data_IF_465358916570
#
_entry.id   IF_465358916570
#
_cell.length_a   1.000
_cell.length_b   1.000
_cell.length_c   1.000
_cell.angle_alpha   90.00
_cell.angle_beta   90.00
_cell.angle_gamma   90.00
#
_symmetry.space_group_name_H-M   'P 1'
#
loop_
_entity.id
_entity.type
_entity.pdbx_description
1 polymer ?
#
# COMPACT_ATOMS: atom_id res chain seq x y z
N UNK A 1 1.97 40.60 61.20
CA UNK A 1 2.99 40.64 60.10
C UNK A 1 2.46 38.77 59.88
N UNK A 2 1.19 39.10 59.14
CA UNK A 2 0.85 36.91 58.58
C UNK A 2 1.82 36.98 57.09
N UNK A 3 2.36 36.40 56.97
CA UNK A 3 3.18 36.26 55.66
C UNK A 3 1.95 34.77 54.82
N UNK A 4 1.64 34.93 53.55
CA UNK A 4 0.63 34.21 53.02
C UNK A 4 2.16 33.70 51.79
N UNK A 5 2.26 32.43 52.04
CA UNK A 5 2.64 31.43 50.80
C UNK A 5 1.36 31.59 49.68
N UNK A 6 2.15 31.71 48.73
CA UNK A 6 2.04 31.16 47.26
C UNK A 6 1.68 29.59 47.02
N UNK A 7 1.38 28.72 46.91
CA UNK A 7 1.43 27.34 46.42
C UNK A 7 1.27 27.69 44.89
N UNK A 8 2.46 28.34 43.99
CA UNK A 8 2.13 27.89 42.37
C UNK A 8 1.85 26.30 42.48
N UNK A 9 0.43 25.78 41.79
CA UNK A 9 0.20 24.84 41.23
C UNK A 9 0.79 24.21 39.84
N UNK A 10 1.66 23.93 39.74
CA UNK A 10 2.91 23.05 38.34
C UNK A 10 1.59 22.02 37.69
N UNK A 11 0.44 22.70 36.90
CA UNK A 11 -0.51 21.54 36.25
C UNK A 11 0.58 21.30 34.79
N UNK A 12 0.63 19.63 35.18
CA UNK A 12 1.25 19.01 33.74
C UNK A 12 0.21 18.77 33.51
N UNK A 13 0.34 18.99 32.45
CA UNK A 13 -0.56 18.52 30.85
C UNK A 13 -0.05 16.80 31.14
N UNK A 14 -0.72 16.17 31.41
CA UNK A 14 -0.42 14.63 30.82
C UNK A 14 -1.30 14.47 28.98
N UNK A 15 -0.39 15.07 28.30
CA UNK A 15 -1.03 14.57 27.05
C UNK A 15 -1.08 13.05 26.97
N UNK A 16 -2.50 13.19 26.67
CA UNK A 16 -2.77 11.49 26.55
C UNK A 16 -1.82 10.95 25.39
N UNK A 17 -1.18 9.28 25.05
CA UNK A 17 -0.61 9.64 23.63
C UNK A 17 -1.67 9.13 23.10
N UNK A 18 -1.62 10.19 21.59
CA UNK A 18 -2.50 9.92 20.65
C UNK A 18 -2.57 8.21 20.14
N UNK A 19 -3.91 7.70 20.31
CA UNK A 19 -4.43 6.55 19.83
C UNK A 19 -3.74 5.97 18.53
N UNK A 20 -3.47 5.19 18.26
CA UNK A 20 -2.47 4.81 16.68
C UNK A 20 -4.00 4.22 16.30
N UNK A 21 -4.33 4.97 15.08
CA UNK A 21 -5.26 5.14 13.79
C UNK A 21 -4.80 4.27 12.22
N UNK A 22 -5.61 3.62 12.12
CA UNK A 22 -5.33 2.61 10.51
C UNK A 22 -5.52 3.81 9.65
N UNK A 23 -4.62 3.57 8.70
CA UNK A 23 -4.60 4.55 7.43
C UNK A 23 -5.24 4.89 6.47
N UNK A 24 -5.97 5.15 6.21
CA UNK A 24 -6.82 5.48 5.13
C UNK A 24 -6.95 6.26 4.24
N UNK A 25 -7.15 6.41 3.12
CA UNK A 25 -7.29 7.05 1.64
C UNK A 25 -6.90 6.34 0.29
N UNK A 26 -6.73 4.89 0.16
CA UNK A 26 -6.65 4.23 -0.89
C UNK A 26 -8.18 4.25 -1.36
N UNK A 27 -8.51 4.25 -2.66
CA UNK A 27 -10.01 3.66 -3.49
C UNK A 27 -10.16 2.32 -3.97
N UNK A 28 -8.86 1.88 -3.30
CA UNK A 28 -8.53 0.48 -3.98
C UNK A 28 -7.91 -0.75 -3.28
N UNK A 29 -7.77 -1.86 -3.42
CA UNK A 29 -7.20 -3.15 -2.77
C UNK A 29 -5.31 -2.32 -2.52
N UNK A 30 -4.49 -2.40 -1.24
CA UNK A 30 -3.47 -2.38 -0.95
C UNK A 30 -2.69 -2.77 -1.19
N UNK A 31 -1.93 -2.95 -2.14
CA UNK A 31 -0.92 -3.97 -2.57
C UNK A 31 0.67 -3.79 -2.68
N UNK A 32 1.17 -2.51 -1.92
CA UNK A 32 2.09 -2.39 -1.58
C UNK A 32 2.28 -1.93 -0.43
N UNK A 33 3.31 -1.88 0.37
CA UNK A 33 3.50 -0.80 1.92
C UNK A 33 5.16 -1.68 1.51
N UNK A 34 6.14 -0.10 2.49
CA UNK A 34 6.79 -0.18 2.75
C UNK A 34 7.09 1.13 4.04
N UNK A 35 8.53 1.05 4.82
CA UNK A 35 8.32 1.71 5.94
C UNK A 35 9.34 2.20 6.47
N UNK A 36 9.51 3.22 6.93
CA UNK A 36 10.73 4.14 7.38
C UNK A 36 10.20 4.30 9.12
N UNK A 37 11.48 4.74 9.63
CA UNK A 37 10.86 5.26 11.36
C UNK A 37 9.87 5.76 11.53
N UNK A 38 9.17 6.48 11.07
CA UNK A 38 7.48 6.98 11.33
C UNK A 38 7.05 7.68 10.01
N UNK A 39 7.22 6.80 8.65
CA UNK A 39 6.75 7.17 7.38
C UNK A 39 5.88 5.56 7.18
N UNK A 40 5.40 6.20 6.43
CA UNK A 40 4.47 4.63 5.46
C UNK A 40 4.74 5.18 4.09
N UNK A 41 4.54 3.97 3.24
CA UNK A 41 4.66 4.06 1.54
C UNK A 41 4.03 3.53 1.40
N UNK A 42 2.74 3.98 0.95
CA UNK A 42 1.85 3.10 0.19
C UNK A 42 1.40 3.06 -1.59
N UNK A 43 0.99 1.90 -2.08
CA UNK A 43 0.34 1.84 -3.67
C UNK A 43 -0.58 0.79 -3.54
N UNK A 44 -1.23 1.41 -4.04
CA UNK A 44 -2.91 0.27 -4.52
C UNK A 44 -3.47 0.39 -5.78
N UNK A 45 -4.26 -0.43 -5.57
CA UNK A 45 -5.02 -0.77 -6.97
C UNK A 45 -5.74 0.41 -7.78
N UNK A 46 -5.96 1.16 -7.03
CA UNK A 46 -6.27 2.85 -7.51
C UNK A 46 -5.00 3.68 -8.21
N UNK A 47 -3.74 3.14 -8.36
CA UNK A 47 -2.96 3.67 -9.05
C UNK A 47 -2.16 4.77 -8.26
N UNK A 48 -2.15 4.96 -6.94
CA UNK A 48 -1.69 5.74 -6.27
C UNK A 48 -0.61 5.44 -5.53
N UNK A 49 0.39 6.33 -5.24
CA UNK A 49 1.71 6.13 -4.03
C UNK A 49 1.15 6.98 -2.89
N UNK A 50 0.99 6.26 -1.75
CA UNK A 50 0.31 7.63 -0.71
C UNK A 50 1.36 7.48 0.30
N UNK A 51 2.55 8.68 0.72
CA UNK A 51 2.94 8.83 2.01
C UNK A 51 2.43 9.50 3.10
N UNK A 52 2.65 8.63 4.24
CA UNK A 52 2.07 9.07 5.29
C UNK A 52 2.94 9.07 6.10
N UNK A 53 2.12 10.15 7.49
CA UNK A 53 2.70 10.13 8.80
C UNK A 53 2.17 9.05 9.26
N UNK A 54 3.08 7.95 9.89
CA UNK A 54 2.83 6.65 10.31
C UNK A 54 1.87 7.29 11.82
N UNK A 55 2.26 8.32 12.76
CA UNK A 55 2.12 8.56 14.22
C UNK A 55 0.69 9.35 14.20
N UNK A 56 0.66 10.59 13.09
CA UNK A 56 -0.35 11.20 12.95
C UNK A 56 -1.64 10.16 11.75
N UNK A 57 -1.37 8.77 11.79
CA UNK A 57 -1.85 8.22 10.80
C UNK A 57 -2.67 9.71 9.30
N UNK A 58 -1.35 10.51 8.81
CA UNK A 58 -2.03 11.13 8.09
C UNK A 58 -1.49 10.86 6.37
N UNK A 59 -2.15 11.34 5.74
CA UNK A 59 -1.36 11.06 4.43
C UNK A 59 -0.47 12.72 4.37
N UNK A 60 0.56 12.31 3.74
CA UNK A 60 1.31 13.88 3.34
C UNK A 60 1.28 14.20 1.90
N UNK A 61 1.25 13.08 1.19
CA UNK A 61 1.48 13.26 -0.48
C UNK A 61 0.67 12.21 -0.98
N UNK A 62 -0.06 12.52 -1.94
CA UNK A 62 -0.45 11.60 -3.05
C UNK A 62 0.27 11.71 -4.21
N UNK A 63 1.01 10.79 -4.48
CA UNK A 63 1.39 10.34 -5.77
C UNK A 63 0.91 9.98 -7.04
N UNK A 64 0.92 10.48 -8.37
CA UNK A 64 0.38 10.26 -9.25
C UNK A 64 0.92 9.92 -10.67
N UNK A 65 1.37 8.47 -11.16
CA UNK A 65 1.81 8.40 -12.34
C UNK A 65 1.32 6.71 -13.41
N UNK A 66 1.27 6.56 -12.00
CA UNK A 66 0.79 4.87 -12.81
C UNK A 66 -0.26 4.52 -13.47
N UNK A 67 -0.61 4.03 -14.50
CA UNK A 67 -1.86 3.61 -15.25
C UNK A 67 -2.40 2.12 -14.95
N UNK A 68 -1.55 1.17 -14.09
CA UNK A 68 -1.63 -0.04 -13.33
C UNK A 68 -1.74 0.05 -11.61
N UNK A 69 -2.19 -0.83 -10.73
CA UNK A 69 -1.73 -1.22 -9.85
C UNK A 69 -0.71 -1.07 -9.60
N UNK A 70 -0.23 -0.26 -8.78
CA UNK A 70 1.19 -0.39 -7.74
C UNK A 70 1.57 -1.43 -7.23
N UNK A 71 1.96 -1.78 -7.94
CA UNK A 71 2.59 -3.31 -7.02
C UNK A 71 3.89 -3.76 -6.54
N UNK A 72 4.82 -2.61 -6.00
CA UNK A 72 5.87 -2.59 -5.30
C UNK A 72 6.12 -0.93 -4.83
N UNK A 73 6.93 -0.37 -3.79
CA UNK A 73 7.41 0.98 -3.00
C UNK A 73 8.00 0.51 -2.66
N UNK A 74 9.55 1.55 -2.08
CA UNK A 74 10.28 1.55 -1.35
C UNK A 74 11.09 3.07 -0.87
N UNK A 75 11.76 3.42 0.09
CA UNK A 75 12.43 4.52 0.24
C UNK A 75 13.86 4.16 0.20
N UNK A 76 14.04 5.43 -0.75
CA UNK A 76 15.55 5.53 -0.67
C UNK A 76 16.82 6.60 0.19
N UNK A 77 17.75 6.09 0.11
CA UNK A 77 18.68 6.84 1.31
C UNK A 77 18.56 8.63 0.84
N UNK A 78 18.20 9.27 0.23
CA UNK A 78 18.26 10.37 0.02
C UNK A 78 17.16 11.51 0.37
N UNK A 79 15.76 10.42 0.88
CA UNK A 79 14.72 10.34 1.57
C UNK A 79 13.67 10.65 0.65
N UNK A 80 13.90 10.50 -0.39
CA UNK A 80 13.37 10.13 -1.81
C UNK A 80 12.38 8.75 -1.43
N UNK A 81 11.96 8.46 -2.67
CA UNK A 81 11.15 7.51 -2.67
C UNK A 81 10.88 6.40 -4.19
N UNK A 82 10.94 5.15 -4.23
CA UNK A 82 10.97 4.52 -5.51
C UNK A 82 9.01 3.93 -5.63
N UNK A 83 8.43 3.77 -6.94
CA UNK A 83 7.51 3.00 -6.72
C UNK A 83 7.51 2.37 -8.42
N UNK A 84 6.63 0.96 -8.42
CA UNK A 84 6.80 0.11 -9.62
C UNK A 84 5.52 -0.20 -9.68
N UNK A 85 4.76 -0.64 -10.54
CA UNK A 85 3.46 -0.99 -10.92
C UNK A 85 3.22 -1.81 -12.18
N UNK A 86 1.91 -2.13 -12.40
CA UNK A 86 1.78 -3.48 -13.67
C UNK A 86 1.85 -2.48 -14.74
N UNK A 87 2.07 -1.46 -15.26
CA UNK A 87 2.08 -0.30 -16.59
C UNK A 87 3.89 -0.93 -16.74
N UNK A 88 4.41 -1.05 -15.59
CA UNK A 88 5.91 -1.65 -16.35
C UNK A 88 6.90 -0.87 -15.95
N UNK A 89 6.17 0.45 -15.50
CA UNK A 89 7.19 1.69 -15.15
C UNK A 89 7.80 1.45 -13.82
N UNK A 90 9.12 2.44 -13.43
CA UNK A 90 9.84 2.23 -12.13
C UNK A 90 9.83 3.86 -12.18
N UNK A 91 9.16 4.12 -10.86
CA UNK A 91 9.20 5.98 -10.74
C UNK A 91 10.62 6.37 -9.33
N UNK A 92 10.62 7.44 -9.46
CA UNK A 92 11.69 7.69 -8.49
C UNK A 92 11.52 9.37 -8.30
N UNK A 93 10.93 8.96 -6.91
CA UNK A 93 10.35 10.65 -6.29
C UNK A 93 11.34 11.10 -5.36
N UNK A 94 11.07 12.69 -5.12
CA UNK A 94 12.03 13.18 -4.52
C UNK A 94 11.74 13.21 -3.29
N UNK A 95 12.63 13.66 -2.45
CA UNK A 95 12.01 13.99 -1.51
C UNK A 95 10.84 14.74 -0.70
N UNK A 96 10.49 15.47 -1.34
CA UNK A 96 9.95 17.00 -1.66
C UNK A 96 9.15 16.78 -2.94
N UNK A 97 7.85 17.49 -2.85
CA UNK A 97 7.21 17.49 -4.57
C UNK A 97 6.43 16.45 -4.67
N UNK A 98 5.82 16.38 -5.91
CA UNK A 98 4.44 15.57 -6.20
C UNK A 98 4.89 15.03 -7.42
N UNK A 99 6.07 15.26 -8.36
CA UNK A 99 6.49 14.87 -10.09
C UNK A 99 7.95 13.81 -9.44
N UNK A 100 7.67 13.03 -10.11
CA UNK A 100 8.58 11.91 -10.47
C UNK A 100 10.20 12.45 -11.25
N UNK A 101 11.43 12.18 -10.24
CA UNK A 101 12.40 12.73 -10.41
C UNK A 101 12.98 12.25 -11.95
N UNK A 102 12.80 10.72 -11.89
CA UNK A 102 13.27 9.67 -13.05
C UNK A 102 11.70 8.95 -13.37
N UNK A 103 11.49 8.19 -14.33
CA UNK A 103 10.87 7.24 -14.73
C UNK A 103 11.66 6.35 -16.11
N UNK A 104 11.82 5.13 -15.28
CA UNK A 104 12.19 3.74 -16.45
C UNK A 104 10.69 2.94 -16.79
N UNK A 105 11.32 2.99 -18.03
CA UNK A 105 9.62 1.50 -18.46
C UNK A 105 10.26 0.57 -19.42
N UNK A 106 11.34 0.21 -18.72
CA UNK A 106 12.06 -1.30 -19.46
C UNK A 106 11.50 -2.72 -19.85
N UNK A 107 10.40 -2.63 -18.84
CA UNK A 107 9.37 -3.71 -18.56
C UNK A 107 7.99 -3.63 -19.35
N UNK A 108 8.07 -4.89 -20.16
CA UNK A 108 6.76 -4.19 -20.95
C UNK A 108 5.89 -5.46 -20.23
N UNK A 109 5.51 -5.76 -19.09
CA UNK A 109 4.97 -6.33 -18.21
C UNK A 109 4.68 -6.16 -16.89
N UNK A 110 4.10 -6.32 -15.86
CA UNK A 110 3.69 -5.98 -14.50
C UNK A 110 5.34 -6.20 -13.99
N UNK A 111 5.42 -5.05 -12.48
CA UNK A 111 6.61 -5.45 -12.12
C UNK A 111 6.45 -6.03 -10.63
N UNK A 112 6.75 -7.03 -9.95
CA UNK A 112 6.28 -7.61 -9.17
C UNK A 112 6.96 -6.92 -7.67
N UNK A 113 7.99 -6.81 -7.86
CA UNK A 113 8.90 -6.13 -6.30
C UNK A 113 9.85 -5.29 -6.95
N UNK A 114 10.17 -4.57 -5.88
CA UNK A 114 11.07 -3.46 -5.81
C UNK A 114 12.52 -4.07 -4.44
N UNK A 115 13.92 -3.82 -5.13
CA UNK A 115 14.53 -3.76 -3.30
C UNK A 115 15.56 -2.71 -4.01
N UNK A 116 15.86 -2.34 -3.02
CA UNK A 116 17.34 -1.41 -2.50
C UNK A 116 18.26 -2.43 -2.28
N UNK A 117 19.32 -2.48 -2.53
CA UNK A 117 21.05 -2.62 -2.40
C UNK A 117 21.45 -2.17 -0.70
N UNK A 118 21.92 -2.86 -0.21
CA UNK A 118 22.15 -2.60 1.19
C UNK A 118 23.32 -1.49 1.22
N UNK A 119 24.31 -1.00 0.22
CA UNK A 119 24.78 0.19 0.47
C UNK A 119 23.95 1.79 -0.31
N UNK A 120 22.75 0.72 -0.63
CA UNK A 120 22.13 2.21 -1.17
C UNK A 120 22.06 2.61 -2.50
N UNK A 121 22.87 2.09 -3.45
CA UNK A 121 23.45 2.58 -4.69
C UNK A 121 22.39 2.20 -5.92
N UNK A 122 22.09 1.14 -5.63
CA UNK A 122 21.41 0.38 -6.65
C UNK A 122 19.41 -0.11 -6.59
N UNK A 123 18.73 0.39 -7.37
CA UNK A 123 17.18 0.09 -7.05
C UNK A 123 17.08 -1.22 -8.24
N UNK A 124 16.70 -2.55 -7.36
CA UNK A 124 16.62 -3.80 -8.04
C UNK A 124 15.16 -4.19 -8.74
N UNK A 125 14.43 -4.11 -9.72
CA UNK A 125 13.12 -4.22 -10.43
C UNK A 125 13.10 -6.17 -10.93
N UNK A 126 11.98 -6.34 -10.48
CA UNK A 126 11.41 -7.61 -11.47
C UNK A 126 10.16 -7.81 -12.00
N UNK A 127 10.38 -8.38 -13.05
CA UNK A 127 9.00 -8.08 -13.61
C UNK A 127 8.44 -9.52 -14.46
N UNK A 128 7.50 -9.63 -14.31
CA UNK A 128 6.57 -10.52 -14.88
C UNK A 128 7.41 -10.94 -16.34
N UNK A 129 7.92 -10.52 -16.75
CA UNK A 129 8.62 -10.65 -18.93
C UNK A 129 10.16 -11.63 -18.19
N UNK A 130 10.16 -11.91 -16.83
CA UNK A 130 11.50 -12.76 -16.51
C UNK A 130 12.56 -11.82 -16.54
N UNK A 131 12.57 -10.47 -16.52
CA UNK A 131 13.87 -9.71 -16.17
C UNK A 131 14.51 -9.31 -15.00
N UNK A 132 14.86 -8.90 -15.01
CA UNK A 132 15.88 -8.18 -13.46
C UNK A 132 16.11 -6.48 -14.10
N UNK A 133 15.83 -5.65 -13.61
CA UNK A 133 16.18 -3.89 -14.19
C UNK A 133 17.15 -3.72 -12.06
N UNK A 134 18.31 -3.24 -12.79
CA UNK A 134 19.26 -2.43 -12.26
C UNK A 134 19.20 -1.00 -12.60
N UNK A 135 18.76 0.13 -11.45
CA UNK A 135 19.01 1.23 -11.65
C UNK A 135 20.23 1.76 -10.60
N UNK A 136 20.70 2.49 -11.17
CA UNK A 136 21.91 3.56 -10.36
C UNK A 136 21.46 4.45 -9.66
N UNK A 137 21.30 4.42 -8.52
CA UNK A 137 20.26 5.91 -8.06
C UNK A 137 21.65 6.86 -8.61
N UNK A 138 22.44 7.16 -8.49
CA UNK A 138 23.52 8.23 -8.43
C UNK A 138 23.41 8.69 -9.87
N UNK A 139 23.58 7.81 -10.82
CA UNK A 139 23.79 8.20 -12.60
C UNK A 139 22.04 8.13 -13.05
N UNK A 140 21.64 7.50 -12.51
CA UNK A 140 20.48 7.26 -13.29
C UNK A 140 20.14 5.73 -14.31
N UNK A 141 21.85 5.65 -14.27
CA UNK A 141 21.75 3.97 -15.32
C UNK A 141 21.08 2.93 -15.00
N UNK A 142 20.62 2.45 -16.16
CA UNK A 142 19.38 1.55 -15.88
C UNK A 142 20.39 0.13 -17.27
N UNK A 143 20.44 -1.17 -16.24
CA UNK A 143 20.93 -1.96 -17.16
C UNK A 143 19.48 -3.26 -16.72
N UNK A 144 19.29 -4.41 -17.91
CA UNK A 144 18.34 -5.07 -17.64
C UNK A 144 19.00 -6.19 -18.11
N UNK A 145 18.80 -7.69 -17.43
CA UNK A 145 18.85 -8.83 -18.05
C UNK A 145 18.07 -9.90 -18.00
N UNK A 146 18.07 -10.81 -18.86
CA UNK A 146 16.94 -11.74 -18.94
C UNK A 146 17.48 -13.03 -17.50
N UNK A 147 16.91 -13.37 -16.74
CA UNK A 147 16.87 -13.35 -15.33
C UNK A 147 16.05 -15.22 -15.21
N UNK A 148 14.63 -15.01 -15.12
CA UNK A 148 14.02 -16.52 -15.36
C UNK A 148 13.49 -16.86 -16.86
N UNK A 149 14.59 -16.94 -17.58
CA UNK A 149 14.11 -18.03 -18.78
C UNK A 149 12.67 -17.22 -19.61
N UNK A 150 12.37 -16.09 -19.09
CA UNK A 150 11.08 -15.69 -19.81
C UNK A 150 9.90 -15.82 -18.96
N UNK A 151 9.84 -16.70 -17.42
CA UNK A 151 9.29 -16.85 -16.93
C UNK A 151 8.64 -15.77 -15.67
N UNK A 152 7.91 -15.60 -15.24
CA UNK A 152 7.76 -14.42 -14.42
C UNK A 152 8.78 -14.36 -12.96
N UNK A 153 9.11 -13.60 -12.96
CA UNK A 153 9.72 -12.67 -11.65
C UNK A 153 8.84 -12.61 -10.79
N UNK A 154 8.49 -13.44 -9.46
CA UNK A 154 7.49 -13.06 -8.44
C UNK A 154 7.90 -12.30 -7.37
N UNK A 155 9.17 -12.25 -7.03
CA UNK A 155 9.40 -11.50 -5.78
C UNK A 155 11.43 -11.28 -5.88
N UNK A 156 11.80 -9.86 -5.38
CA UNK A 156 12.92 -9.77 -5.51
C UNK A 156 13.55 -9.39 -4.30
N UNK A 157 14.61 -9.70 -3.60
CA UNK A 157 15.26 -8.95 -1.96
C UNK A 157 16.78 -8.61 -2.17
N UNK A 158 17.44 -8.01 -1.46
CA UNK A 158 18.42 -7.95 -1.15
C UNK A 158 19.17 -8.45 0.17
N UNK A 159 20.35 -9.51 -0.10
CA UNK A 159 20.64 -9.71 1.09
C UNK A 159 21.93 -8.76 1.88
N UNK A 160 22.24 -8.93 2.92
CA UNK A 160 22.66 -7.52 3.36
C UNK A 160 24.10 -7.77 2.96
N UNK A 161 24.51 -9.05 2.60
CA UNK A 161 26.20 -9.09 1.94
C UNK A 161 26.08 -8.60 0.65
N UNK A 162 24.96 -8.17 0.06
CA UNK A 162 24.60 -7.30 -1.09
C UNK A 162 24.52 -8.06 -2.53
N UNK A 163 23.97 -9.87 -2.07
CA UNK A 163 23.99 -10.47 -3.26
C UNK A 163 22.49 -10.30 -3.54
N UNK A 164 21.35 -10.20 -4.62
CA UNK A 164 20.43 -10.62 -5.23
C UNK A 164 19.73 -11.49 -5.02
N UNK A 165 18.60 -11.88 -4.05
CA UNK A 165 17.38 -12.87 -4.07
C UNK A 165 16.39 -12.62 -5.60
N UNK A 166 16.26 -13.45 -6.45
CA UNK A 166 15.02 -13.42 -7.23
C UNK A 166 14.41 -14.74 -6.97
N UNK A 167 13.11 -14.94 -7.07
CA UNK A 167 12.38 -15.90 -7.30
C UNK A 167 11.05 -15.85 -8.43
N UNK A 168 10.61 -17.11 -9.26
CA UNK A 168 10.01 -16.97 -10.31
C UNK A 168 9.36 -17.99 -10.74
N UNK A 169 8.43 -18.12 -11.51
CA UNK A 169 7.56 -19.05 -11.89
C UNK A 169 8.24 -20.12 -12.77
N UNK A 170 9.39 -20.26 -13.05
CA UNK A 170 9.95 -21.19 -13.47
C UNK A 170 10.66 -22.34 -12.49
N UNK A 171 10.71 -21.98 -11.14
CA UNK A 171 10.70 -22.60 -9.72
C UNK A 171 12.07 -22.78 -9.72
N UNK A 172 12.73 -21.28 -9.81
CA UNK A 172 13.82 -21.53 -9.22
C UNK A 172 13.70 -20.09 -8.26
N UNK A 173 15.10 -20.27 -7.13
CA UNK A 173 15.62 -19.07 -6.54
C UNK A 173 17.01 -18.89 -7.12
N UNK A 174 17.27 -17.50 -7.11
CA UNK A 174 18.66 -17.16 -8.02
C UNK A 174 18.84 -16.31 -7.40
N UNK A 175 20.44 -16.44 -6.81
CA UNK A 175 21.22 -15.71 -6.18
C UNK A 175 22.53 -14.85 -7.29
N UNK A 176 22.15 -13.13 -6.93
CA UNK A 176 23.39 -12.37 -7.53
C UNK A 176 24.25 -11.55 -7.57
N UNK A 177 25.29 -11.83 -8.36
CA UNK A 177 26.16 -10.91 -7.39
C UNK A 177 26.63 -9.56 -8.77
N UNK A 178 25.90 -8.33 -8.31
CA UNK A 178 24.98 -7.58 -9.34
C UNK A 178 24.67 -8.14 -10.58
N UNK A 179 25.08 -8.41 -11.64
CA UNK A 179 23.80 -8.92 -12.74
C UNK A 179 24.36 -10.08 -13.43
N UNK A 180 25.16 -10.84 -12.33
CA UNK A 180 25.97 -11.89 -12.67
C UNK A 180 25.50 -12.97 -11.58
N UNK A 181 24.62 -14.40 -12.36
CA UNK A 181 23.83 -15.58 -11.83
C UNK A 181 25.23 -16.42 -11.14
N UNK A 182 25.00 -16.32 -9.69
CA UNK A 182 25.90 -17.25 -9.10
C UNK A 182 25.98 -18.52 -8.09
N UNK A 183 24.29 -18.52 -7.81
CA UNK A 183 23.57 -19.98 -7.24
C UNK A 183 22.17 -19.77 -7.75
N UNK A 184 21.74 -21.22 -8.31
CA UNK A 184 20.32 -21.07 -8.91
C UNK A 184 20.09 -22.69 -7.76
N UNK A 185 18.90 -22.34 -6.98
CA UNK A 185 18.05 -23.15 -6.39
C UNK A 185 16.71 -23.42 -6.73
N UNK A 186 16.29 -25.15 -6.77
CA UNK A 186 14.91 -25.85 -7.32
C UNK A 186 14.17 -25.33 -6.35
N UNK A 187 12.94 -24.98 -6.54
CA UNK A 187 12.04 -24.68 -5.88
C UNK A 187 11.08 -25.58 -5.61
N UNK A 188 10.27 -25.76 -4.66
CA UNK A 188 9.05 -27.48 -4.65
C UNK A 188 7.45 -26.63 -5.62
N UNK A 189 7.98 -25.22 -4.86
CA UNK A 189 6.12 -25.08 -5.77
C UNK A 189 6.17 -23.56 -6.30
N UNK A 190 5.51 -23.37 -6.96
CA UNK A 190 5.26 -21.81 -7.21
C UNK A 190 5.31 -20.72 -6.58
N UNK A 191 6.29 -19.92 -6.29
CA UNK A 191 6.69 -18.84 -5.04
C UNK A 191 5.81 -17.37 -5.87
N UNK A 192 5.19 -17.56 -4.48
CA UNK A 192 4.44 -16.15 -4.79
C UNK A 192 4.85 -14.23 -4.37
N UNK A 193 6.27 -15.22 -3.67
CA UNK A 193 6.95 -13.44 -2.92
C UNK A 193 8.16 -13.79 -2.38
N UNK A 194 9.28 -13.04 -1.84
CA UNK A 194 10.00 -13.21 -1.56
C UNK A 194 10.43 -11.86 -0.05
N UNK A 195 10.77 -12.14 1.20
CA UNK A 195 11.52 -11.09 1.53
C UNK A 195 12.50 -11.74 2.43
N UNK A 196 13.28 -10.76 2.79
CA UNK A 196 14.82 -10.91 3.53
C UNK A 196 14.31 -11.10 4.86
N UNK A 197 14.82 -12.35 5.47
CA UNK A 197 15.30 -12.42 6.75
C UNK A 197 16.66 -12.50 7.41
N UNK A 198 17.05 -11.50 8.17
CA UNK A 198 18.07 -11.89 8.18
C UNK A 198 19.27 -11.80 7.07
N UNK A 199 19.96 -13.22 7.02
CA UNK A 199 20.72 -13.49 6.30
C UNK A 199 20.20 -14.53 4.87
N UNK A 200 18.59 -14.87 4.75
CA UNK A 200 17.94 -16.09 4.95
C UNK A 200 16.96 -15.33 4.16
N UNK A 201 16.42 -15.50 3.18
CA UNK A 201 15.04 -15.59 1.91
C UNK A 201 13.63 -15.92 2.88
N UNK A 202 13.07 -15.18 3.10
CA UNK A 202 11.35 -15.95 3.28
C UNK A 202 10.95 -15.87 2.04
N UNK A 203 10.57 -17.25 1.81
CA UNK A 203 9.69 -17.25 -0.03
C UNK A 203 8.46 -18.30 0.72
N UNK A 204 7.48 -17.12 0.05
CA UNK A 204 5.77 -17.27 -0.05
C UNK A 204 5.36 -18.72 -1.14
N UNK A 205 4.80 -19.23 -1.07
CA UNK A 205 4.26 -20.30 -1.73
C UNK A 205 2.31 -20.59 -2.34
N UNK A 206 2.26 -21.17 -3.31
CA UNK A 206 1.03 -21.29 -3.72
C UNK A 206 0.45 -22.46 -3.10
N UNK A 207 1.44 -23.35 -2.50
CA UNK A 207 0.83 -24.44 -1.82
C UNK A 207 1.20 -23.91 -0.21
N UNK A 208 0.75 -22.75 0.14
CA UNK A 208 0.47 -22.48 1.31
C UNK A 208 1.48 -22.43 2.26
N UNK A 209 2.58 -22.72 2.05
CA UNK A 209 4.05 -22.61 2.69
C UNK A 209 4.71 -20.77 2.52
N UNK A 210 5.61 -20.98 3.55
CA UNK A 210 6.96 -20.36 3.90
C UNK A 210 7.89 -21.28 4.17
N UNK A 211 8.69 -20.75 3.20
CA UNK A 211 10.35 -21.71 3.28
C UNK A 211 11.27 -20.61 3.46
N UNK A 212 12.15 -20.90 4.31
CA UNK A 212 13.33 -20.14 4.61
C UNK A 212 14.43 -20.32 3.68
N UNK A 213 15.62 -20.06 3.26
CA UNK A 213 16.08 -20.07 2.03
C UNK A 213 17.77 -19.65 2.56
N UNK A 214 18.70 -20.67 3.03
CA UNK A 214 20.00 -20.07 3.13
C UNK A 214 20.80 -20.10 1.35
N UNK A 215 21.82 -20.06 1.44
CA UNK A 215 22.96 -20.28 0.53
C UNK A 215 23.00 -21.27 -0.14
N UNK A 216 22.73 -22.48 0.63
CA UNK A 216 22.83 -23.77 0.56
C UNK A 216 21.58 -24.99 0.04
N UNK A 217 20.33 -23.96 0.29
CA UNK A 217 19.03 -24.84 -0.02
C UNK A 217 18.04 -24.22 1.52
N UNK A 218 17.30 -25.44 1.47
CA UNK A 218 16.09 -24.87 2.93
C UNK A 218 16.48 -24.97 4.07
N UNK A 219 16.42 -24.09 4.82
CA UNK A 219 16.64 -23.79 6.49
C UNK A 219 15.72 -23.98 6.96
N UNK A 220 14.38 -23.89 6.68
CA UNK A 220 12.81 -24.23 7.70
C UNK A 220 11.64 -24.21 6.70
N UNK A 221 10.90 -24.89 7.04
CA UNK A 221 9.78 -25.14 6.10
C UNK A 221 8.48 -24.37 7.41
N UNK A 222 7.63 -24.00 7.21
CA UNK A 222 5.99 -24.15 7.57
C UNK A 222 4.95 -24.02 6.86
N UNK A 223 4.03 -24.93 6.62
CA UNK A 223 3.11 -25.02 5.97
C UNK A 223 1.40 -24.12 6.96
N UNK A 224 1.36 -23.50 6.60
CA UNK A 224 0.50 -22.36 7.00
C UNK A 224 -1.28 -22.41 6.85
N UNK A 225 -1.27 -23.18 5.66
CA UNK A 225 -2.61 -23.09 5.09
C UNK A 225 -2.58 -23.92 4.14
N UNK A 226 -4.28 -24.50 3.51
CA UNK A 226 -3.45 -25.58 1.48
C UNK A 226 -4.14 -24.17 1.21
N UNK A 227 -4.25 -22.68 1.38
CA UNK A 227 -4.58 -21.45 0.12
C UNK A 227 -3.10 -21.02 0.00
N UNK A 228 -3.11 -20.12 -1.22
CA UNK A 228 -2.33 -19.57 -1.70
C UNK A 228 -1.63 -18.58 -0.88
N UNK A 229 -0.38 -18.49 -0.18
CA UNK A 229 0.31 -17.25 0.68
C UNK A 229 0.30 -15.75 -0.59
N UNK A 230 -0.42 -14.72 -0.62
CA UNK A 230 0.09 -13.25 -1.17
C UNK A 230 0.50 -12.86 -0.99
N UNK A 231 1.00 -12.08 0.37
CA UNK A 231 1.78 -11.32 1.00
C UNK A 231 3.20 -11.98 2.05
N UNK A 232 4.24 -11.05 1.98
CA UNK A 232 5.46 -11.46 2.86
C UNK A 232 6.14 -10.37 3.15
N UNK A 233 6.31 -9.70 4.57
CA UNK A 233 6.99 -9.21 4.87
C UNK A 233 8.25 -10.10 5.77
N UNK A 234 9.28 -9.55 5.79
CA UNK A 234 10.18 -10.01 6.98
C UNK A 234 11.40 -8.76 8.03
N UNK A 235 11.86 -9.42 9.11
CA UNK A 235 12.81 -8.28 9.76
C UNK A 235 13.76 -9.49 10.25
N UNK A 236 15.08 -9.07 10.47
CA UNK A 236 15.81 -10.23 11.11
C UNK A 236 15.17 -11.34 12.52
N UNK A 237 14.06 -10.40 13.19
CA UNK A 237 13.71 -11.21 14.12
C UNK A 237 11.96 -11.47 13.92
N UNK A 238 11.50 -11.69 12.70
CA UNK A 238 10.11 -12.05 12.63
C UNK A 238 9.81 -12.44 11.24
N UNK A 239 8.79 -12.96 10.65
CA UNK A 239 8.65 -13.24 9.45
C UNK A 239 6.85 -13.29 9.46
N UNK A 240 6.14 -12.22 8.75
CA UNK A 240 5.01 -12.30 8.60
C UNK A 240 4.01 -12.86 7.06
N UNK A 241 3.15 -13.65 6.89
CA UNK A 241 3.06 -14.16 5.96
C UNK A 241 1.43 -13.88 5.77
N UNK A 242 0.75 -13.84 4.78
CA UNK A 242 -0.66 -13.67 4.14
C UNK A 242 -0.99 -14.11 3.67
N UNK A 243 -2.68 -14.80 3.40
CA UNK A 243 -3.45 -15.64 2.64
C UNK A 243 -3.80 -14.74 2.05
N UNK A 244 -4.40 -14.86 0.57
CA UNK A 244 -5.27 -15.16 -0.09
C UNK A 244 -7.42 -14.61 0.56
N UNK A 245 -7.10 -15.27 1.58
CA UNK A 245 -8.53 -15.24 2.18
C UNK A 245 -8.05 -14.04 3.69
N UNK A 246 -7.13 -13.82 3.96
CA UNK A 246 -6.81 -12.65 4.63
C UNK A 246 -6.50 -12.52 6.27
N UNK A 247 -6.03 -14.02 6.22
CA UNK A 247 -5.68 -14.73 7.62
C UNK A 247 -4.03 -14.09 7.50
N UNK A 248 -2.99 -14.05 8.68
CA UNK A 248 -2.02 -13.33 9.01
C UNK A 248 -1.46 -13.68 9.97
N UNK A 249 -0.23 -14.77 9.32
CA UNK A 249 0.84 -15.52 10.29
C UNK A 249 2.23 -14.38 10.46
N UNK A 250 2.42 -14.76 11.94
CA UNK A 250 3.76 -14.56 12.35
C UNK A 250 4.64 -15.35 13.10
N UNK A 251 5.86 -14.98 12.78
CA UNK A 251 6.68 -16.43 13.19
C UNK A 251 7.70 -16.13 13.43
N UNK A 252 8.68 -16.34 14.13
CA UNK A 252 10.01 -15.91 14.55
C UNK A 252 10.98 -16.39 12.51
N UNK A 253 11.56 -15.62 12.69
CA UNK A 253 12.86 -15.69 11.78
C UNK A 253 13.38 -16.45 11.17
N UNK A 254 14.44 -17.18 12.29
CA UNK A 254 14.94 -18.15 12.86
C UNK A 254 15.08 -19.19 12.09
N UNK A 255 13.42 -19.87 12.37
CA UNK A 255 13.30 -21.13 11.95
C UNK A 255 11.79 -21.23 12.04
N UNK A 256 11.05 -20.35 11.84
CA UNK A 256 9.65 -20.21 11.16
C UNK A 256 9.12 -21.05 12.00
N UNK A 257 9.67 -20.77 13.82
CA UNK A 257 8.62 -21.35 14.91
C UNK A 257 6.81 -20.12 15.16
N UNK A 258 5.83 -20.23 15.16
CA UNK A 258 5.10 -19.94 15.21
C UNK A 258 5.07 -19.12 16.63
N UNK A 259 4.17 -17.91 15.85
CA UNK A 259 3.84 -16.65 17.60
C UNK A 259 2.68 -16.29 17.91
N UNK A 260 2.17 -15.57 16.44
CA UNK A 260 0.45 -15.65 16.96
C UNK A 260 0.10 -15.57 15.37
N UNK A 261 -0.75 -15.13 15.34
CA UNK A 261 -1.94 -15.32 14.29
C UNK A 261 -2.95 -14.19 14.24
N UNK A 262 -3.26 -12.69 13.26
CA UNK A 262 -4.14 -12.11 13.11
C UNK A 262 -5.37 -12.53 11.97
N UNK A 263 -6.17 -11.82 12.29
CA UNK A 263 -7.30 -11.82 10.97
C UNK A 263 -8.06 -10.33 10.98
N UNK A 264 -7.23 -9.91 10.22
CA UNK A 264 -7.46 -8.44 9.86
C UNK A 264 -9.14 -7.96 9.62
N UNK A 265 -9.98 -9.22 9.19
CA UNK A 265 -10.90 -8.45 8.69
C UNK A 265 -11.30 -8.11 7.14
N UNK A 266 -10.14 -8.12 6.19
CA UNK A 266 -9.84 -7.12 4.98
C UNK A 266 -10.00 -7.78 3.81
N UNK A 267 -10.67 -9.19 3.98
CA UNK A 267 -10.74 -9.97 2.82
C UNK A 267 -9.43 -9.98 2.69
N UNK A 268 -8.70 -10.06 1.15
CA UNK A 268 -7.48 -10.70 1.13
C UNK A 268 -6.36 -9.64 1.82
N UNK A 269 -5.09 -10.05 2.33
CA UNK A 269 -4.64 -8.90 2.69
C UNK A 269 -3.01 -9.35 1.19
N UNK A 270 -3.03 -8.12 0.62
CA UNK A 270 -2.30 -8.18 -0.25
C UNK A 270 -0.99 -7.49 -0.54
N UNK A 271 -0.43 -6.87 0.82
CA UNK A 271 0.75 -6.06 1.53
C UNK A 271 0.30 -6.64 2.59
N UNK A 272 2.34 -6.61 3.10
CA UNK A 272 2.58 -6.64 4.93
C UNK A 272 4.38 -5.60 4.63
N UNK A 273 4.13 -5.20 5.90
CA UNK A 273 5.26 -4.67 6.26
C UNK A 273 5.36 -4.80 7.89
N UNK A 274 6.72 -4.55 8.14
CA UNK A 274 7.31 -4.77 9.77
C UNK A 274 8.22 -3.45 9.80
N UNK A 275 7.66 -2.70 10.66
CA UNK A 275 8.75 -2.07 11.77
C UNK A 275 9.21 -3.13 13.38
N UNK A 276 10.16 -2.47 13.72
CA UNK A 276 10.71 -2.96 15.31
C UNK A 276 9.12 -3.16 16.10
N UNK A 277 8.35 -2.86 16.07
CA UNK A 277 7.09 -2.80 17.07
C UNK A 277 5.81 -3.55 16.22
N UNK A 278 5.84 -2.94 14.94
CA UNK A 278 4.64 -3.84 14.33
C UNK A 278 4.15 -3.76 13.43
N UNK A 279 3.16 -4.58 12.99
CA UNK A 279 2.87 -5.04 11.96
C UNK A 279 1.70 -4.26 11.09
N UNK A 280 2.25 -3.91 9.55
CA UNK A 280 0.99 -3.06 9.03
C UNK A 280 0.51 -4.13 7.74
N UNK A 281 -0.79 -4.39 7.89
CA UNK A 281 -1.72 -4.95 6.91
C UNK A 281 -2.12 -3.96 6.04
N UNK A 282 -2.10 -4.55 4.55
CA UNK A 282 -2.82 -3.35 3.65
C UNK A 282 -3.70 -4.86 2.28
N UNK A 283 -5.17 -4.44 2.55
CA UNK A 283 -6.01 -5.42 2.89
C UNK A 283 -7.04 -4.64 1.40
N UNK A 284 -7.45 -5.72 0.86
CA UNK A 284 -8.94 -5.17 -0.36
C UNK A 284 -9.73 -4.53 0.12
N UNK A 285 -10.18 -4.12 1.34
CA UNK A 285 -11.03 -2.51 1.48
C UNK A 285 -10.32 -1.18 1.28
N UNK A 286 -9.08 -1.64 0.92
CA UNK A 286 -8.24 -0.16 0.56
C UNK A 286 -7.28 0.62 2.15
N UNK A 287 -7.51 -0.36 3.11
CA UNK A 287 -7.08 0.27 4.60
C UNK A 287 -5.70 -0.17 4.74
N UNK A 288 -4.71 0.11 5.27
CA UNK A 288 -3.65 -0.24 6.55
C UNK A 288 -3.85 -0.22 7.78
N UNK A 289 -4.07 -1.40 8.36
CA UNK A 289 -4.49 -1.53 9.36
C UNK A 289 -2.92 -1.95 10.50
N UNK A 290 -3.22 -1.65 11.20
CA UNK A 290 -1.34 -1.36 11.93
C UNK A 290 -2.06 -2.28 13.32
N UNK A 291 -0.98 -3.36 13.82
CA UNK A 291 -0.67 -4.68 14.85
C UNK A 291 0.04 -4.18 15.44
N UNK A 292 -0.04 -4.37 16.83
CA UNK A 292 1.39 -4.57 17.43
C UNK A 292 2.04 -6.17 17.51
N UNK A 293 3.78 -5.81 17.02
CA UNK A 293 4.64 -7.26 16.82
C UNK A 293 4.46 -7.72 17.78
N UNK A 294 4.51 -7.59 18.83
CA UNK A 294 4.43 -8.54 20.10
C UNK A 294 3.14 -9.71 20.45
N UNK A 295 2.53 -8.83 20.56
CA UNK A 295 1.39 -9.12 21.15
C UNK A 295 -0.05 -9.84 19.56
N UNK A 296 0.19 -9.04 18.81
CA UNK A 296 -0.66 -9.37 17.89
C UNK A 296 -2.47 -8.49 17.70
N UNK A 297 -2.21 -7.64 18.64
CA UNK A 297 -3.49 -7.18 19.18
C UNK A 297 -3.42 -5.30 18.31
N UNK A 298 -4.78 -5.39 17.90
CA UNK A 298 -4.61 -4.18 16.84
C UNK A 298 -4.35 -3.05 17.51
N UNK A 299 -3.71 -2.31 17.13
CA UNK A 299 -3.57 -0.51 17.53
C UNK A 299 -4.48 0.32 16.98
N UNK A 300 -4.96 0.65 15.69
CA UNK A 300 -5.47 1.87 15.73
C UNK A 300 -7.54 0.87 15.67
N UNK A 301 -8.23 1.84 16.48
CA UNK A 301 -9.42 1.67 16.93
C UNK A 301 -10.44 2.83 16.23
N UNK A 302 -9.80 3.56 15.51
CA UNK A 302 -10.64 4.69 14.44
C UNK A 302 -11.32 4.87 13.37
N UNK A 303 -11.21 3.83 12.73
CA UNK A 303 -11.93 3.76 11.66
C UNK A 303 -13.61 3.23 11.53
N UNK A 304 -13.69 2.32 12.53
CA UNK A 304 -15.71 2.17 12.76
C UNK A 304 -15.96 3.06 13.13
N UNK A 305 -15.96 4.71 13.97
CA UNK A 305 -16.40 4.92 14.55
C UNK A 305 -16.95 6.28 13.61
N UNK A 306 -15.99 6.53 12.30
CA UNK A 306 -16.41 8.09 11.65
C UNK A 306 -17.08 7.41 10.91
N UNK A 307 -17.31 5.51 10.25
CA UNK A 307 -18.43 5.39 9.36
C UNK A 307 -19.89 5.30 9.89
N UNK A 308 -20.07 4.81 10.96
CA UNK A 308 -20.91 5.08 12.06
C UNK A 308 -21.88 6.11 12.37
N UNK A 309 -21.17 7.21 12.42
CA UNK A 309 -21.46 8.50 12.31
C UNK A 309 -22.22 8.93 11.12
N UNK A 310 -22.55 8.35 9.62
CA UNK A 310 -23.19 8.53 8.51
C UNK A 310 -23.64 7.45 8.13
N UNK A 311 -23.87 5.95 9.12
CA UNK A 311 -25.05 5.15 8.78
C UNK A 311 -26.07 5.44 9.36
N UNK A 312 -26.96 5.84 8.51
CA UNK A 312 -28.25 6.25 8.53
C UNK A 312 -29.58 4.59 8.90
N UNK A 313 -28.42 3.74 7.95
CA UNK A 313 -29.38 2.55 8.09
C UNK A 313 -30.17 2.97 6.72
N UNK A 314 -29.76 3.50 6.18
CA UNK A 314 -30.85 3.54 4.75
C UNK A 314 -29.81 2.98 3.41
N UNK A 315 -30.39 3.06 2.53
CA UNK A 315 -29.92 2.24 1.30
C UNK A 315 -29.16 3.00 0.41
N UNK A 316 -29.17 4.81 0.67
CA UNK A 316 -28.09 5.51 0.14
C UNK A 316 -26.94 5.39 1.23
N UNK A 317 -26.61 5.23 2.58
CA UNK A 317 -25.93 5.22 2.85
C UNK A 317 -25.09 3.86 3.22
N UNK A 318 -25.79 2.59 2.36
CA UNK A 318 -25.12 1.05 1.88
C UNK A 318 -24.71 1.66 0.73
N UNK A 319 -25.07 2.02 0.05
CA UNK A 319 -24.36 2.58 -1.74
C UNK A 319 -22.89 3.20 -1.33
N UNK A 320 -23.46 4.17 -0.29
CA UNK A 320 -22.33 5.46 -0.32
C UNK A 320 -21.14 4.80 0.32
N UNK A 321 -20.94 3.45 1.35
CA UNK A 321 -20.03 2.81 1.71
C UNK A 321 -18.68 2.55 0.91
N UNK A 322 -19.00 2.66 -0.64
CA UNK A 322 -17.82 2.24 -1.35
C UNK A 322 -17.18 3.96 -1.51
N UNK A 323 -17.77 4.50 -1.60
CA UNK A 323 -16.92 6.24 -2.03
C UNK A 323 -16.44 6.39 -0.49
N UNK A 324 -17.31 6.27 0.42
CA UNK A 324 -16.59 6.42 1.94
C UNK A 324 -15.09 6.16 2.01
N UNK A 325 -14.55 5.08 0.93
CA UNK A 325 -12.75 4.49 1.52
C UNK A 325 -11.98 5.65 0.54
N UNK A 326 -12.56 6.58 -0.14
CA UNK A 326 -12.11 7.86 -0.99
C UNK A 326 -12.36 9.21 -0.48
N UNK A 327 -13.78 9.28 -0.34
CA UNK A 327 -14.35 10.73 -0.18
C UNK A 327 -14.47 10.70 1.50
N UNK A 328 -14.30 12.19 1.79
CA UNK A 328 -14.99 12.49 3.17
C UNK A 328 -16.70 13.35 3.09
N UNK A 329 -17.52 13.12 3.93
CA UNK A 329 -18.80 14.11 4.09
C UNK A 329 -18.30 15.41 4.88
N UNK A 330 -17.48 15.54 5.38
CA UNK A 330 -16.94 16.71 6.62
C UNK A 330 -16.27 17.26 6.00
N UNK A 331 -16.01 18.66 6.41
CA UNK A 331 -15.17 19.79 5.91
C UNK A 331 -13.66 19.07 5.30
N UNK A 332 -12.99 18.42 6.66
CA UNK A 332 -11.71 17.92 6.81
C UNK A 332 -11.94 16.50 5.44
N UNK A 333 -11.19 16.86 5.05
CA UNK A 333 -11.39 15.72 3.87
C UNK A 333 -10.30 14.59 3.99
N UNK A 334 -9.85 14.54 5.59
CA UNK A 334 -8.86 13.39 6.08
C UNK A 334 -7.89 13.17 5.44
N UNK A 335 -7.39 13.68 4.30
CA UNK A 335 -6.36 13.43 3.52
C UNK A 335 -6.73 12.37 2.67
N UNK A 336 -7.87 11.73 2.28
CA UNK A 336 -8.64 10.81 1.27
C UNK A 336 -7.66 10.69 0.06
N UNK A 337 -7.85 9.96 -0.35
CA UNK A 337 -7.30 9.89 -2.03
C UNK A 337 -8.10 10.55 -3.12
N UNK A 338 -9.75 10.99 -2.61
CA UNK A 338 -10.67 11.99 -3.68
C UNK A 338 -10.81 13.13 -2.47
N UNK A 339 -11.50 13.97 -2.97
CA UNK A 339 -11.68 15.19 -2.74
C UNK A 339 -12.86 15.14 -1.59
N UNK A 340 -13.09 15.98 -0.35
CA UNK A 340 -14.44 15.86 0.32
C UNK A 340 -15.24 16.43 -0.54
N UNK A 341 -16.57 15.24 -0.13
CA UNK A 341 -18.06 16.41 -0.52
C UNK A 341 -18.86 17.09 0.15
N UNK A 342 -18.23 17.17 1.58
CA UNK A 342 -18.51 18.59 2.11
C UNK A 342 -19.17 19.87 1.26
N UNK A 343 -20.90 20.31 1.34
CA UNK A 343 -20.72 21.27 0.30
C UNK A 343 -21.00 20.74 -1.04
N UNK A 344 -20.96 19.61 -1.72
CA UNK A 344 -21.00 18.71 -2.63
C UNK A 344 -21.85 19.73 -3.77
N UNK A 345 -23.30 20.02 -3.50
CA UNK A 345 -23.97 20.54 -4.40
C UNK A 345 -24.28 21.85 -4.27
N UNK A 346 -24.27 22.32 -5.62
CA UNK A 346 -23.99 23.81 -6.32
C UNK A 346 -22.23 24.36 -6.29
N UNK A 347 -21.36 23.51 -5.69
CA UNK A 347 -19.95 23.70 -5.94
C UNK A 347 -19.58 23.14 -7.37
N UNK A 348 -18.69 24.43 -7.97
CA UNK A 348 -18.23 23.26 -9.20
C UNK A 348 -17.28 22.26 -9.36
N UNK A 349 -16.97 21.41 -10.28
CA UNK A 349 -16.31 20.75 -10.50
C UNK A 349 -14.63 21.05 -10.23
N UNK A 350 -13.59 20.56 -9.57
CA UNK A 350 -12.62 20.66 -9.30
C UNK A 350 -12.13 22.56 -8.54
N UNK A 351 -12.56 22.83 -7.57
CA UNK A 351 -13.02 23.75 -6.52
C UNK A 351 -13.00 23.49 -5.41
N UNK A 352 -12.95 22.15 -4.91
CA UNK A 352 -13.24 21.94 -3.63
C UNK A 352 -11.40 22.08 -3.24
N UNK A 353 -11.51 22.94 -1.60
CA UNK A 353 -10.12 23.14 -1.14
C UNK A 353 -8.89 22.26 -0.46
N UNK A 354 -7.93 22.50 -0.70
CA UNK A 354 -6.50 21.10 -0.37
C UNK A 354 -6.16 20.09 -1.30
N UNK A 355 -7.44 19.50 -2.53
CA UNK A 355 -7.30 18.58 -3.05
C UNK A 355 -6.97 19.16 -4.91
N UNK A 356 -5.24 18.84 -5.09
CA UNK A 356 -4.97 18.66 -6.26
C UNK A 356 -5.89 17.50 -7.32
N UNK A 357 -6.30 18.37 -8.42
CA UNK A 357 -7.55 18.31 -9.37
C UNK A 357 -6.54 17.93 -10.82
N UNK A 358 -6.81 17.22 -11.80
CA UNK A 358 -5.91 16.79 -12.59
C UNK A 358 -6.46 17.97 -13.92
N UNK A 359 -5.53 18.09 -14.39
CA UNK A 359 -5.77 19.92 -15.68
C UNK A 359 -6.78 19.38 -16.36
N UNK A 360 -7.45 18.26 -16.35
CA UNK A 360 -8.65 17.83 -17.42
C UNK A 360 -9.95 18.36 -16.76
N UNK A 361 -10.23 17.82 -15.29
CA UNK A 361 -11.09 18.28 -14.40
C UNK A 361 -11.52 19.80 -14.40
N UNK A 362 -10.21 20.56 -14.08
CA UNK A 362 -9.75 21.82 -14.07
C UNK A 362 -10.31 22.74 -15.35
N UNK A 363 -10.78 22.14 -16.31
CA UNK A 363 -11.14 22.99 -17.63
C UNK A 363 -12.56 22.46 -17.84
N UNK A 364 -13.10 21.32 -16.93
CA UNK A 364 -14.85 21.21 -17.12
C UNK A 364 -15.33 22.26 -16.36
N UNK A 365 -16.68 22.40 -17.11
CA UNK A 365 -17.78 23.49 -16.89
C UNK A 365 -18.88 22.49 -15.97
N UNK A 366 -18.84 21.60 -15.12
CA UNK A 366 -19.56 21.32 -14.38
C UNK A 366 -19.92 21.82 -13.19
N UNK A 367 -21.03 21.18 -12.70
CA UNK A 367 -21.52 22.15 -11.09
C UNK A 367 -22.74 21.16 -10.90
N UNK A 368 -21.67 20.44 -9.61
CA UNK A 368 -22.36 19.33 -8.91
C UNK A 368 -23.73 19.49 -8.46
N UNK A 369 -25.25 18.56 -9.01
CA UNK A 369 -26.16 19.01 -8.50
C UNK A 369 -26.68 17.36 -8.59
N UNK A 370 -28.25 17.22 -8.07
CA UNK A 370 -28.70 15.69 -7.80
C UNK A 370 -28.30 14.81 -9.16
N UNK A 371 -29.10 15.79 -10.47
CA UNK A 371 -28.96 14.95 -11.64
C UNK A 371 -27.72 15.03 -12.14
N UNK A 372 -26.43 15.66 -12.18
CA UNK A 372 -25.10 15.85 -12.71
C UNK A 372 -24.32 14.53 -11.71
N UNK A 373 -24.45 14.46 -10.22
CA UNK A 373 -24.21 12.98 -9.60
C UNK A 373 -24.81 11.77 -10.14
N UNK A 374 -25.94 12.14 -10.20
CA UNK A 374 -26.69 10.64 -10.58
C UNK A 374 -25.98 10.33 -12.20
N UNK A 375 -25.97 11.02 -13.30
CA UNK A 375 -25.08 10.82 -14.45
C UNK A 375 -23.57 10.24 -14.44
N UNK A 376 -23.19 10.97 -13.04
CA UNK A 376 -21.70 10.42 -13.19
C UNK A 376 -21.95 9.21 -12.55
N UNK A 377 -22.72 8.27 -12.16
CA UNK A 377 -22.55 6.96 -11.54
C UNK A 377 -23.50 6.11 -12.33
N UNK A 378 -23.66 6.78 -13.72
CA UNK A 378 -24.86 6.01 -14.45
C UNK A 378 -23.87 5.31 -15.87
N UNK A 379 -23.28 6.39 -16.13
CA UNK A 379 -22.23 6.21 -17.44
C UNK A 379 -21.01 6.21 -17.12
N UNK A 380 -20.36 6.33 -15.97
CA UNK A 380 -18.87 6.37 -15.22
C UNK A 380 -18.30 6.97 -15.60
N UNK A 381 -16.81 7.62 -14.56
CA UNK A 381 -16.45 8.16 -14.63
C UNK A 381 -15.42 8.43 -16.17
N UNK A 382 -15.10 7.83 -16.27
CA UNK A 382 -14.42 8.21 -17.45
C UNK A 382 -15.09 8.70 -18.57
N UNK A 383 -16.49 7.85 -18.59
CA UNK A 383 -16.90 8.73 -19.69
C UNK A 383 -17.73 10.04 -19.38
N UNK A 384 -18.11 10.12 -17.98
CA UNK A 384 -18.74 11.86 -17.59
C UNK A 384 -17.64 12.65 -17.48
N UNK A 385 -16.33 12.45 -16.71
CA UNK A 385 -15.41 13.37 -16.64
C UNK A 385 -14.05 12.52 -17.23
N UNK A 386 -13.74 12.42 -18.07
CA UNK A 386 -12.57 11.87 -19.02
C UNK A 386 -11.61 12.75 -18.59
N UNK A 387 -10.43 12.13 -17.91
CA UNK A 387 -9.44 12.31 -17.26
C UNK A 387 -9.43 12.29 -16.21
N UNK A 388 -10.29 12.18 -15.18
CA UNK A 388 -10.82 11.89 -13.72
C UNK A 388 -9.79 10.72 -13.15
N UNK A 389 -8.95 10.75 -12.24
CA UNK A 389 -8.48 10.00 -11.31
C UNK A 389 -9.10 9.19 -10.76
N UNK A 390 -10.48 9.02 -10.35
CA UNK A 390 -11.84 8.64 -9.84
C UNK A 390 -11.38 7.22 -10.62
N UNK A 391 -11.73 6.31 -9.73
CA UNK A 391 -11.80 4.26 -10.21
C UNK A 391 -13.33 4.88 -11.27
N UNK A 392 -13.52 3.74 -12.20
CA UNK A 392 -14.60 3.57 -12.76
C UNK A 392 -15.67 2.93 -11.82
N UNK A 393 -16.79 3.97 -11.54
CA UNK A 393 -17.37 3.20 -10.51
C UNK A 393 -18.83 3.81 -10.64
N UNK A 394 -19.66 2.43 -11.23
CA UNK A 394 -21.17 2.73 -11.58
C UNK A 394 -21.87 2.12 -10.69
N UNK A 395 -23.24 2.77 -10.34
CA UNK A 395 -24.19 2.05 -9.76
C UNK A 395 -25.53 1.98 -10.41
N UNK A 396 -25.67 1.02 -11.34
CA UNK A 396 -26.07 0.62 -12.77
C UNK A 396 -27.41 0.82 -12.10
N UNK A 397 -28.14 0.26 -10.96
CA UNK A 397 -29.47 0.35 -10.91
C UNK A 397 -30.36 2.10 -10.28
N UNK A 398 -30.98 2.25 -11.20
CA UNK A 398 -31.65 3.95 -11.10
C UNK A 398 -32.61 4.32 -9.73
N UNK A 399 -32.71 3.53 -8.85
CA UNK A 399 -33.06 3.54 -7.10
C UNK A 399 -31.92 3.76 -6.29
N UNK A 400 -30.89 3.26 -7.01
CA UNK A 400 -29.42 2.86 -5.79
C UNK A 400 -29.10 4.35 -6.20
N UNK A 401 -28.63 4.76 -7.16
CA UNK A 401 -28.64 6.31 -7.72
C UNK A 401 -29.18 7.60 -6.97
N UNK A 402 -30.87 6.87 -7.26
CA UNK A 402 -31.63 8.28 -6.20
C UNK A 402 -31.61 7.84 -4.83
N UNK A 403 -31.29 6.47 -4.03
CA UNK A 403 -30.93 6.77 -2.80
C UNK A 403 -29.56 7.53 -2.35
N UNK A 404 -28.49 7.11 -3.00
CA UNK A 404 -27.15 7.48 -3.13
C UNK A 404 -27.48 9.08 -3.27
N UNK A 405 -27.91 9.65 -4.62
CA UNK A 405 -28.05 11.47 -4.35
C UNK A 405 -28.92 11.66 -3.03
N UNK A 406 -29.85 11.51 -2.61
CA UNK A 406 -30.81 11.62 -1.51
C UNK A 406 -29.69 11.46 -0.39
N UNK A 407 -28.98 10.43 0.13
CA UNK A 407 -28.19 10.39 1.09
C UNK A 407 -26.97 11.46 1.26
N UNK A 408 -26.58 12.03 0.15
CA UNK A 408 -25.22 12.82 -0.21
C UNK A 408 -26.36 14.21 0.13
N UNK A 409 -27.09 14.20 -0.59
CA UNK A 409 -28.18 16.05 0.03
C UNK A 409 -28.54 15.94 1.19
N UNK A 410 -28.28 14.74 2.33
CA UNK A 410 -28.37 15.07 3.73
C UNK A 410 -27.10 15.38 4.43
N UNK A 411 -26.13 14.53 4.10
CA UNK A 411 -24.80 14.19 4.31
C UNK A 411 -23.98 15.29 4.31
N UNK A 412 -23.82 16.43 2.63
CA UNK A 412 -22.80 16.75 2.73
C UNK A 412 -23.08 18.21 3.08
N UNK A 413 -24.02 18.59 3.98
CA UNK A 413 -24.87 20.32 4.28
C UNK A 413 -24.02 20.74 5.41
#
# INVERSE_FOLDING_TARGET
MRLLGLLAGLCISITAPAEASDLRGHGGPVSALAVSEDLVLSGAFDTRVILWDRERAMALRVLRLHEGNVTATAFLPDGGYASAGQDGRVALWPAEGIEPRQVSHEHEAPIAGLALSPDGATLAAGGWDGRLQFLTLETGAVRVIDAHRGEKVTGVGYLPDGRLVSVGSDLRLILWQGARPVTSIGLPASPNGVAIAGDAAAVIFADGAVRLYGGNGVLAESVLTERPLAAVAASPDAVAAASVEGEVWVMAARDLAPRHALEPGQGPVWSLALTKTEILTGGGDGLIRRWDLASGEPLGTGAEAVEAAFDDGSRGAEVWRACALCHSLTPDDGNRAGPTLHGLFGRRIATAENYDYSAALRRMDIVWTPETVSELFEVGPDTFTPGSRMPDQRVPAAEDRAALVEFLARATR
#
